data_IF_162618609075
#
_entry.id   IF_162618609075
#
_cell.length_a   1.000
_cell.length_b   1.000
_cell.length_c   1.000
_cell.angle_alpha   90.00
_cell.angle_beta   90.00
_cell.angle_gamma   90.00
#
_symmetry.space_group_name_H-M   'P 1'
#
loop_
_entity.id
_entity.type
_entity.pdbx_description
1 polymer ?
#
# COMPACT_ATOMS: atom_id res chain seq x y z
N UNK A 1 -17.76 -15.65 -6.45
CA UNK A 1 -18.09 -16.85 -5.70
C UNK A 1 -17.68 -16.30 -4.30
N UNK A 2 -18.55 -16.30 -3.40
CA UNK A 2 -18.70 -15.96 -2.04
C UNK A 2 -17.54 -16.45 -1.09
N UNK A 3 -16.30 -16.14 -0.16
CA UNK A 3 -15.53 -17.44 0.45
C UNK A 3 -16.22 -17.22 1.60
N UNK A 4 -16.36 -18.36 2.63
CA UNK A 4 -16.57 -18.54 4.59
C UNK A 4 -15.18 -19.66 4.86
N UNK A 5 -15.18 -18.76 6.08
CA UNK A 5 -14.07 -18.99 7.00
C UNK A 5 -14.51 -19.84 8.23
N UNK A 6 -14.24 -20.74 8.78
CA UNK A 6 -14.45 -21.21 9.95
C UNK A 6 -13.65 -20.53 10.85
N UNK A 7 -14.12 -20.55 11.83
CA UNK A 7 -13.90 -19.50 12.69
C UNK A 7 -13.00 -20.42 14.09
N UNK A 8 -13.07 -21.88 13.66
CA UNK A 8 -12.22 -22.92 15.04
C UNK A 8 -11.31 -23.68 14.69
N UNK A 9 -11.23 -23.90 13.04
CA UNK A 9 -10.42 -24.51 12.43
C UNK A 9 -9.63 -23.69 11.30
N UNK A 10 -10.17 -22.66 10.34
CA UNK A 10 -9.64 -21.64 9.54
C UNK A 10 -9.57 -22.33 8.09
N UNK A 11 -10.79 -23.53 8.16
CA UNK A 11 -11.05 -24.15 6.68
C UNK A 11 -11.74 -23.04 5.81
N UNK A 12 -11.62 -23.06 4.53
CA UNK A 12 -11.74 -21.87 3.73
C UNK A 12 -12.79 -22.39 2.78
N UNK A 13 -14.06 -22.12 2.83
CA UNK A 13 -15.07 -22.47 1.58
C UNK A 13 -15.66 -21.69 0.74
N UNK A 14 -15.31 -22.06 -0.91
CA UNK A 14 -15.87 -21.23 -2.13
C UNK A 14 -17.28 -21.68 -2.46
N UNK A 15 -17.97 -20.39 -2.16
CA UNK A 15 -19.29 -20.97 -2.96
C UNK A 15 -20.29 -19.91 -2.36
N UNK A 16 -21.77 -19.81 -2.55
CA UNK A 16 -23.00 -18.83 -2.32
C UNK A 16 -23.23 -18.75 -0.73
N UNK A 17 -23.11 -20.05 -0.53
CA UNK A 17 -23.47 -19.94 0.98
C UNK A 17 -22.36 -20.66 1.91
N UNK A 18 -22.52 -20.59 3.16
CA UNK A 18 -21.63 -21.76 3.91
C UNK A 18 -22.22 -23.24 4.01
N UNK A 19 -20.81 -24.12 4.47
CA UNK A 19 -21.74 -25.40 4.92
C UNK A 19 -22.19 -25.21 5.69
N UNK A 20 -23.49 -26.43 5.79
CA UNK A 20 -23.88 -26.53 7.67
C UNK A 20 -23.08 -27.30 8.17
N UNK A 21 -22.22 -28.25 8.06
CA UNK A 21 -21.10 -28.53 8.59
C UNK A 21 -19.50 -27.83 8.26
N UNK A 22 -18.76 -27.79 9.08
CA UNK A 22 -17.30 -27.71 8.95
C UNK A 22 -16.83 -29.26 8.19
N UNK A 23 -16.07 -29.25 6.80
CA UNK A 23 -15.45 -30.64 6.90
C UNK A 23 -14.21 -31.36 7.57
N UNK A 24 -13.58 -30.17 8.30
CA UNK A 24 -12.13 -30.36 8.94
C UNK A 24 -12.53 -30.69 10.32
N UNK A 25 -13.56 -29.28 10.61
CA UNK A 25 -13.77 -29.48 12.80
C UNK A 25 -15.17 -30.33 13.04
N UNK A 26 -16.17 -30.37 11.63
CA UNK A 26 -17.42 -30.89 12.41
C UNK A 26 -18.46 -29.94 13.21
N UNK A 27 -17.75 -28.10 13.21
CA UNK A 27 -18.66 -27.48 14.03
C UNK A 27 -19.68 -27.07 12.96
N UNK A 28 -21.10 -26.36 13.24
CA UNK A 28 -21.88 -26.24 12.43
C UNK A 28 -21.53 -25.18 11.96
N UNK A 29 -23.01 -24.69 10.83
CA UNK A 29 -22.55 -23.15 9.66
C UNK A 29 -22.07 -22.03 10.75
N UNK A 30 -22.86 -22.02 11.51
CA UNK A 30 -22.84 -20.84 12.53
C UNK A 30 -21.59 -20.29 13.11
N UNK A 31 -20.41 -21.52 12.77
CA UNK A 31 -18.81 -21.07 13.25
C UNK A 31 -18.42 -20.40 12.06
N UNK A 32 -18.94 -20.30 11.07
CA UNK A 32 -18.29 -19.70 9.63
C UNK A 32 -19.03 -17.69 9.32
N UNK A 33 -17.62 -17.51 9.08
CA UNK A 33 -17.85 -15.86 8.46
C UNK A 33 -17.80 -15.71 7.11
N UNK A 34 -18.31 -14.55 7.06
CA UNK A 34 -17.99 -14.51 5.21
C UNK A 34 -16.57 -13.79 5.29
N UNK A 35 -15.81 -14.13 4.36
CA UNK A 35 -14.34 -13.40 4.48
C UNK A 35 -15.09 -12.24 3.55
N UNK A 36 -14.32 -11.14 4.16
CA UNK A 36 -14.69 -9.83 3.44
C UNK A 36 -13.56 -9.48 2.34
N UNK A 37 -13.15 -9.68 1.36
CA UNK A 37 -12.43 -9.20 0.70
C UNK A 37 -11.96 -7.84 1.16
N UNK A 38 -10.73 -7.69 2.06
CA UNK A 38 -10.23 -6.40 2.58
C UNK A 38 -9.69 -5.88 0.75
N UNK A 39 -9.90 -4.80 0.54
CA UNK A 39 -9.96 -3.88 -0.62
C UNK A 39 -8.05 -3.76 0.46
N UNK A 40 -7.59 -3.89 -0.54
CA UNK A 40 -5.97 -3.05 0.14
C UNK A 40 -6.07 -1.73 0.23
N UNK A 41 -6.60 -0.97 -0.52
CA UNK A 41 -7.05 0.05 -0.97
C UNK A 41 -8.31 0.78 -1.32
N UNK A 42 -8.51 2.37 -1.40
CA UNK A 42 -10.25 2.02 -1.92
C UNK A 42 -10.05 1.93 -3.51
N UNK A 43 -8.86 2.20 -4.59
CA UNK A 43 -8.47 1.60 -5.66
C UNK A 43 -8.02 0.74 -6.43
N UNK A 44 -8.03 -0.49 -5.28
CA UNK A 44 -7.55 -1.85 -5.61
C UNK A 44 -8.29 -2.80 -6.98
N UNK A 45 -7.23 -2.95 -7.93
CA UNK A 45 -7.55 -3.36 -9.21
C UNK A 45 -7.86 -2.33 -10.47
N UNK A 46 -8.11 -0.88 -9.69
CA UNK A 46 -8.01 -0.08 -10.90
C UNK A 46 -7.22 0.60 -11.53
N UNK A 47 -7.44 1.27 -12.75
CA UNK A 47 -6.09 1.93 -13.52
C UNK A 47 -5.77 3.17 -12.53
N UNK A 48 -6.53 3.94 -11.45
CA UNK A 48 -6.31 4.69 -10.70
C UNK A 48 -4.99 3.81 -9.79
N UNK A 49 -5.33 3.17 -9.33
CA UNK A 49 -4.15 2.58 -8.51
C UNK A 49 -2.72 2.23 -8.96
N UNK A 50 -2.89 1.51 -10.06
CA UNK A 50 -1.69 1.52 -11.00
C UNK A 50 -0.74 3.08 -11.33
N UNK A 51 -1.89 3.72 -11.33
CA UNK A 51 -1.31 5.40 -11.83
C UNK A 51 -0.67 6.34 -10.50
N UNK A 52 -1.15 5.76 -9.22
CA UNK A 52 -0.69 6.25 -8.02
C UNK A 52 0.40 5.78 -7.69
N UNK A 53 0.70 4.20 -7.84
CA UNK A 53 2.15 3.17 -7.76
C UNK A 53 2.89 3.81 -8.91
N UNK A 54 2.80 4.48 -10.01
CA UNK A 54 3.96 5.23 -11.02
C UNK A 54 3.56 6.17 -10.33
N UNK A 55 2.98 7.00 -9.99
CA UNK A 55 2.93 8.36 -9.27
C UNK A 55 4.40 8.46 -8.30
N UNK A 56 3.51 7.65 -7.20
CA UNK A 56 4.71 7.12 -5.87
C UNK A 56 6.39 7.13 -6.70
N UNK A 57 6.22 5.92 -7.33
CA UNK A 57 7.43 5.12 -7.99
C UNK A 57 8.49 6.61 -8.29
N UNK A 58 7.60 7.44 -9.01
CA UNK A 58 8.42 8.63 -9.95
C UNK A 58 9.03 9.49 -9.15
N UNK A 59 7.84 9.79 -8.47
CA UNK A 59 8.22 11.40 -7.22
C UNK A 59 9.48 10.61 -5.99
N UNK A 60 9.07 9.59 -6.19
CA UNK A 60 10.32 8.72 -5.22
C UNK A 60 12.01 8.64 -6.00
N UNK A 61 12.11 8.52 -7.17
CA UNK A 61 13.36 8.52 -8.09
C UNK A 61 13.66 10.39 -8.07
N UNK A 62 12.70 10.83 -8.43
CA UNK A 62 12.76 12.46 -9.02
C UNK A 62 13.07 13.19 -7.52
N UNK A 63 13.02 12.84 -6.25
CA UNK A 63 13.42 13.02 -4.94
C UNK A 63 14.75 12.46 -4.88
N UNK A 64 15.42 11.70 -4.93
CA UNK A 64 16.17 10.90 -4.99
C UNK A 64 17.68 11.94 -5.96
N UNK A 65 17.32 11.89 -7.19
CA UNK A 65 17.78 12.16 -8.12
C UNK A 65 18.12 13.53 -7.38
N UNK A 66 17.69 14.56 -7.04
CA UNK A 66 17.92 16.00 -6.84
C UNK A 66 18.84 15.82 -5.69
N UNK A 67 18.72 15.03 -4.63
CA UNK A 67 19.24 14.61 -3.59
C UNK A 67 20.79 14.49 -4.20
N UNK A 68 21.24 13.96 -4.94
CA UNK A 68 22.12 13.60 -5.71
C UNK A 68 22.86 14.55 -6.21
N UNK A 69 22.34 15.19 -6.56
CA UNK A 69 22.33 17.09 -8.01
C UNK A 69 22.81 17.55 -6.82
N UNK A 70 21.88 17.68 -5.44
CA UNK A 70 22.28 18.98 -4.13
C UNK A 70 23.79 18.80 -4.13
N UNK A 71 23.97 17.13 -4.12
CA UNK A 71 25.76 16.71 -3.07
C UNK A 71 26.28 17.37 -4.43
N UNK A 72 26.28 16.61 -5.58
CA UNK A 72 26.99 17.44 -6.55
C UNK A 72 27.58 18.88 -6.60
N UNK A 73 26.11 19.95 -6.91
CA UNK A 73 25.96 21.44 -6.66
C UNK A 73 27.19 21.83 -5.56
N UNK A 74 26.96 21.43 -4.17
CA UNK A 74 27.54 21.41 -2.62
C UNK A 74 28.95 21.53 -3.17
N UNK A 75 29.70 19.85 -3.77
CA UNK A 75 30.93 19.89 -4.12
C UNK A 75 31.44 20.55 -4.89
N UNK A 76 30.56 20.96 -6.04
CA UNK A 76 30.91 22.35 -6.40
C UNK A 76 31.30 23.56 -6.36
N UNK A 77 31.00 24.16 -5.18
CA UNK A 77 30.61 25.27 -4.10
C UNK A 77 29.76 26.11 -4.71
N UNK A 78 28.53 25.41 -5.16
CA UNK A 78 27.29 26.18 -5.48
C UNK A 78 26.03 25.67 -4.79
N UNK A 79 26.43 26.83 -3.10
CA UNK A 79 25.81 26.64 -2.08
C UNK A 79 24.29 26.93 -2.60
N UNK A 80 23.63 28.21 -3.21
CA UNK A 80 22.25 28.26 -3.55
C UNK A 80 21.61 27.52 -4.27
N UNK A 81 22.32 26.53 -5.25
CA UNK A 81 21.93 25.84 -6.43
C UNK A 81 22.02 24.46 -5.41
N UNK A 82 22.72 23.77 -4.35
CA UNK A 82 22.67 23.02 -3.59
C UNK A 82 21.14 22.83 -2.77
N UNK A 83 20.89 24.13 -2.41
CA UNK A 83 19.58 24.47 -1.22
C UNK A 83 18.54 24.42 -2.41
N UNK A 84 18.46 25.19 -3.31
CA UNK A 84 17.70 24.65 -4.47
C UNK A 84 16.78 23.41 -4.78
N UNK A 85 17.95 22.56 -5.03
CA UNK A 85 18.06 21.23 -5.15
C UNK A 85 17.32 20.26 -3.86
N UNK A 86 17.59 20.83 -2.82
CA UNK A 86 17.06 20.11 -1.36
C UNK A 86 15.13 20.19 -1.53
N UNK A 87 15.75 21.77 -1.47
CA UNK A 87 13.78 22.27 -1.02
C UNK A 87 13.12 21.41 -2.41
N UNK A 88 13.50 21.48 -3.49
CA UNK A 88 12.42 19.87 -4.69
C UNK A 88 12.44 18.93 -4.16
N UNK A 89 13.89 18.62 -3.74
CA UNK A 89 13.63 16.98 -3.34
C UNK A 89 12.72 17.20 -2.00
N UNK A 90 12.31 18.13 -1.07
CA UNK A 90 11.67 17.80 -0.18
C UNK A 90 10.25 18.02 -0.73
N UNK A 91 9.62 18.84 -1.69
CA UNK A 91 7.94 19.02 -2.89
C UNK A 91 8.12 17.34 -2.98
N UNK A 92 9.01 16.56 -3.89
CA UNK A 92 9.01 15.53 -4.24
C UNK A 92 8.61 14.66 -3.59
N UNK A 93 9.18 14.70 -2.05
CA UNK A 93 8.92 13.77 -1.12
C UNK A 93 7.50 13.66 -0.41
N UNK A 94 6.95 15.10 -0.81
CA UNK A 94 5.50 15.15 -0.26
C UNK A 94 4.40 14.96 -1.29
N UNK A 95 4.98 15.09 -2.72
CA UNK A 95 4.03 14.27 -3.48
C UNK A 95 4.02 12.82 -3.24
N UNK A 96 5.23 12.46 -3.36
CA UNK A 96 5.41 10.62 -3.07
C UNK A 96 4.70 10.37 -1.74
N UNK A 97 4.70 11.01 -0.69
CA UNK A 97 3.92 10.59 0.40
C UNK A 97 2.20 10.71 0.67
N UNK A 98 2.06 11.58 -0.23
CA UNK A 98 0.72 11.98 -0.32
C UNK A 98 -0.15 10.76 -0.86
N UNK A 99 0.51 10.31 -2.20
CA UNK A 99 0.06 9.13 -2.93
C UNK A 99 0.41 7.77 -2.29
N UNK A 100 1.54 7.74 -2.04
CA UNK A 100 1.54 6.70 -0.71
C UNK A 100 0.53 6.29 0.61
N UNK A 101 0.18 7.65 0.99
CA UNK A 101 -1.17 7.41 2.11
C UNK A 101 -2.81 7.12 1.12
N UNK A 102 -2.55 8.32 0.08
CA UNK A 102 -3.84 7.19 -0.82
C UNK A 102 -3.64 5.41 -0.64
N UNK A 103 -2.81 5.25 -1.30
CA UNK A 103 -2.51 3.60 -1.54
C UNK A 103 -2.80 3.13 -0.06
N UNK A 104 -3.23 3.47 1.41
CA UNK A 104 -2.68 2.74 2.37
C UNK A 104 -1.44 2.32 2.81
N UNK A 105 -0.41 2.88 2.20
CA UNK A 105 1.21 2.47 2.48
C UNK A 105 1.83 2.95 3.79
N UNK A 106 0.68 3.84 4.65
CA UNK A 106 1.69 4.49 6.07
C UNK A 106 0.70 3.88 6.68
N UNK A 107 0.83 2.81 7.41
CA UNK A 107 0.42 2.21 8.52
C UNK A 107 0.92 2.45 10.01
N UNK A 108 0.34 1.86 11.25
CA UNK A 108 0.75 1.96 11.84
C UNK A 108 2.14 1.27 12.38
N UNK A 109 3.15 1.97 13.25
CA UNK A 109 4.36 0.70 13.94
C UNK A 109 3.44 0.16 15.13
N UNK A 110 3.60 -1.16 15.02
CA UNK A 110 3.23 -1.55 16.39
C UNK A 110 5.03 -1.77 16.81
N UNK A 111 3.97 -1.81 18.59
CA UNK A 111 5.21 -1.59 20.08
C UNK A 111 4.96 -3.21 19.83
#
# INVERSE_FOLDING_TARGET
MTKWKCKICGYVHEGDTAPEQCPVCKQPASVFEKVEEVKANKYAGTQTEKNLEAAFAGESQARNKYTYFASKAKKEGYEQISALFLKTADNEKEHAKMWFKELGGIGNTPE
#
